data_IF_779605194596
#
_entry.id   IF_779605194596
#
_cell.length_a   1.000
_cell.length_b   1.000
_cell.length_c   1.000
_cell.angle_alpha   90.00
_cell.angle_beta   90.00
_cell.angle_gamma   90.00
#
_symmetry.space_group_name_H-M   'P 1'
#
loop_
_entity.id
_entity.type
_entity.pdbx_description
1 polymer ?
#
# COMPACT_ATOMS: atom_id res chain seq x y z
N UNK A 1 9.40 18.23 -25.62
CA UNK A 1 9.39 16.77 -25.01
C UNK A 1 9.14 16.89 -23.75
N UNK A 2 7.90 16.07 -22.90
CA UNK A 2 6.74 16.43 -21.74
C UNK A 2 8.21 16.34 -20.61
N UNK A 3 7.87 17.58 -19.54
CA UNK A 3 9.27 17.39 -18.53
C UNK A 3 8.97 16.29 -17.76
N UNK A 4 7.64 15.31 -17.93
CA UNK A 4 7.63 14.06 -17.01
C UNK A 4 6.89 13.20 -18.22
N UNK A 5 7.77 11.99 -17.93
CA UNK A 5 7.27 11.08 -18.47
C UNK A 5 6.48 10.37 -18.10
N UNK A 6 5.46 9.61 -19.20
CA UNK A 6 4.21 8.88 -18.03
C UNK A 6 4.82 7.57 -16.91
N UNK A 7 6.36 7.12 -17.67
CA UNK A 7 6.67 5.85 -16.44
C UNK A 7 7.11 7.17 -15.60
N UNK A 8 7.64 8.00 -15.48
CA UNK A 8 8.01 9.03 -14.48
C UNK A 8 6.67 9.02 -13.40
N UNK A 9 5.66 9.56 -14.27
CA UNK A 9 4.40 10.12 -13.52
C UNK A 9 3.97 8.59 -12.67
N UNK A 10 3.51 7.34 -13.36
CA UNK A 10 3.64 5.91 -12.58
C UNK A 10 4.57 5.64 -11.80
N UNK A 11 5.57 5.68 -11.42
CA UNK A 11 6.64 5.92 -10.86
C UNK A 11 6.37 6.64 -9.55
N UNK A 12 6.14 7.69 -9.64
CA UNK A 12 5.66 8.82 -8.77
C UNK A 12 3.98 8.43 -7.79
N UNK A 13 3.34 7.90 -8.96
CA UNK A 13 2.33 7.79 -8.29
C UNK A 13 2.06 6.43 -7.58
N UNK A 14 2.73 5.36 -7.95
CA UNK A 14 2.72 4.43 -6.82
C UNK A 14 3.67 4.44 -5.90
N UNK A 15 4.38 5.10 -5.89
CA UNK A 15 5.52 5.86 -4.40
C UNK A 15 4.94 6.62 -3.68
N UNK A 16 3.70 7.13 -4.25
CA UNK A 16 2.67 7.93 -3.31
C UNK A 16 1.83 7.18 -2.67
N UNK A 17 1.56 6.02 -3.56
CA UNK A 17 0.48 4.92 -2.57
C UNK A 17 1.04 4.01 -2.03
N UNK A 18 2.58 3.65 -1.95
CA UNK A 18 3.01 2.72 -1.38
C UNK A 18 3.51 3.75 0.12
N UNK A 19 3.62 5.20 0.28
CA UNK A 19 4.00 5.76 1.40
C UNK A 19 1.91 5.69 1.87
N UNK A 20 1.32 6.36 1.42
CA UNK A 20 -0.16 6.08 2.24
C UNK A 20 -0.36 5.03 2.78
N UNK A 21 -0.17 4.05 2.28
CA UNK A 21 -0.29 2.57 2.38
C UNK A 21 0.40 2.16 3.75
N UNK A 22 1.61 2.74 3.94
CA UNK A 22 2.51 2.68 5.22
C UNK A 22 2.63 3.46 6.35
N UNK A 23 1.75 4.30 6.04
CA UNK A 23 0.85 5.22 6.77
C UNK A 23 -0.28 4.85 7.85
N UNK A 24 -1.00 4.21 7.17
CA UNK A 24 -2.08 3.54 7.04
C UNK A 24 -2.06 2.68 8.10
N UNK A 25 -1.22 1.80 7.67
CA UNK A 25 -0.64 0.06 8.14
C UNK A 25 0.42 0.76 9.59
N UNK A 26 0.94 1.69 10.17
CA UNK A 26 1.20 2.22 11.15
C UNK A 26 0.21 2.32 12.45
N UNK A 27 -0.88 2.78 11.81
CA UNK A 27 -2.22 2.47 12.98
C UNK A 27 -2.72 1.47 13.13
N UNK A 28 -2.88 0.87 11.88
CA UNK A 28 -3.22 -0.98 12.09
C UNK A 28 -2.75 -1.51 12.90
N UNK A 29 -0.94 -1.76 12.52
CA UNK A 29 -0.34 -2.48 13.38
C UNK A 29 -0.37 -2.10 14.56
N UNK A 30 -0.32 -1.46 15.18
CA UNK A 30 0.09 -0.71 16.69
C UNK A 30 -1.47 -1.24 17.39
N UNK A 31 -2.54 -0.77 16.84
CA UNK A 31 -3.92 -1.34 17.07
C UNK A 31 -4.13 -2.93 16.99
N UNK A 32 -3.69 -3.65 16.32
CA UNK A 32 -3.41 -5.01 16.14
C UNK A 32 -2.91 -6.02 17.28
N UNK A 33 -1.50 -5.22 17.59
CA UNK A 33 -1.17 -5.77 18.77
C UNK A 33 -1.16 -5.33 20.04
N UNK A 34 -1.68 -4.13 20.10
CA UNK A 34 -2.40 -4.00 21.08
C UNK A 34 -3.70 -5.30 21.74
N UNK A 35 -4.61 -4.98 21.15
CA UNK A 35 -5.51 -5.95 20.99
C UNK A 35 -5.24 -7.35 20.87
N UNK A 36 -3.98 -7.92 20.12
CA UNK A 36 -3.46 -9.11 20.37
C UNK A 36 -2.67 -9.65 21.70
N UNK A 37 -2.24 -8.45 22.69
CA UNK A 37 -1.78 -8.91 23.88
C UNK A 37 -2.79 -8.67 24.54
N UNK A 38 -3.84 -7.72 24.12
CA UNK A 38 -5.26 -8.28 25.56
C UNK A 38 -6.15 -9.35 25.07
N UNK A 39 -6.10 -10.16 24.33
CA UNK A 39 -6.75 -11.20 23.41
C UNK A 39 -6.21 -11.85 22.44
N UNK A 40 -5.42 -12.83 22.94
CA UNK A 40 -4.72 -13.55 21.56
C UNK A 40 -5.22 -14.14 20.47
N UNK A 41 -6.80 -14.40 20.85
CA UNK A 41 -8.16 -14.94 19.75
C UNK A 41 -7.82 -13.85 18.66
N UNK A 42 -7.76 -12.61 18.78
CA UNK A 42 -7.40 -11.74 17.96
C UNK A 42 -6.57 -12.00 16.40
N UNK A 43 -5.34 -12.31 17.11
CA UNK A 43 -4.54 -12.38 16.38
C UNK A 43 -4.95 -12.71 14.70
N UNK A 44 -5.84 -13.30 14.25
CA UNK A 44 -6.61 -13.95 12.60
C UNK A 44 -7.28 -12.21 11.93
N UNK A 45 -8.45 -11.77 13.50
CA UNK A 45 -8.59 -10.32 12.64
C UNK A 45 -7.42 -9.27 12.92
N UNK A 46 -6.06 -9.28 13.74
CA UNK A 46 -5.53 -8.30 13.78
C UNK A 46 -4.67 -8.67 11.81
N UNK A 47 -4.45 -9.40 11.92
CA UNK A 47 -3.42 -10.01 10.66
C UNK A 47 -4.30 -9.32 9.24
N UNK A 48 -5.80 -9.61 9.30
CA UNK A 48 -6.69 -9.79 8.18
C UNK A 48 -6.36 -7.94 7.86
N UNK A 49 -6.59 -7.38 9.08
CA UNK A 49 -6.82 -5.85 8.90
C UNK A 49 -5.39 -5.06 8.80
N UNK A 50 -4.75 -5.61 9.28
CA UNK A 50 -3.08 -5.03 8.37
C UNK A 50 -3.03 -5.18 7.36
N UNK A 51 -3.51 -6.34 6.52
CA UNK A 51 -3.02 -6.49 5.01
C UNK A 51 -4.13 -6.26 4.51
N UNK A 52 -5.17 -5.21 4.96
CA UNK A 52 -5.57 -4.79 3.92
C UNK A 52 -5.59 -3.56 2.92
N UNK A 53 -4.30 -2.72 3.61
CA UNK A 53 -3.47 -1.47 3.09
C UNK A 53 -2.74 -2.14 1.52
N UNK A 54 -2.26 -3.51 1.69
CA UNK A 54 -1.84 -3.88 0.63
C UNK A 54 -2.38 -4.26 -0.25
N UNK A 55 -3.21 -4.71 -0.45
CA UNK A 55 -4.26 -4.62 -1.58
C UNK A 55 -4.71 -3.70 -2.25
N UNK A 56 -4.34 -2.30 -1.97
CA UNK A 56 -4.36 -1.56 -2.56
C UNK A 56 -3.09 -0.92 -2.84
N UNK A 57 -2.10 -1.03 -2.04
CA UNK A 57 -0.40 -1.05 -2.86
C UNK A 57 -0.51 -1.89 -4.17
N UNK A 58 -0.77 -3.56 -4.49
CA UNK A 58 -0.78 -4.18 -5.30
C UNK A 58 -1.56 -3.48 -6.80
N UNK A 59 -3.22 -2.84 -6.10
CA UNK A 59 -3.38 -1.98 -7.33
C UNK A 59 -2.75 -1.47 -7.80
N UNK A 60 -1.97 -0.08 -6.88
CA UNK A 60 -1.19 0.94 -7.45
C UNK A 60 -0.35 0.07 -8.33
N UNK A 61 0.57 -0.47 -7.95
CA UNK A 61 1.72 -1.66 -8.48
C UNK A 61 1.33 -1.41 -9.97
N UNK A 62 0.21 -2.10 -10.05
CA UNK A 62 -0.29 -2.81 -11.82
C UNK A 62 -0.13 -1.56 -12.78
N UNK A 63 -0.30 -0.63 -12.38
CA UNK A 63 0.04 0.77 -13.01
C UNK A 63 1.15 1.20 -13.50
N UNK A 64 2.39 0.53 -12.86
CA UNK A 64 3.20 0.44 -13.44
C UNK A 64 3.88 -0.78 -14.83
N UNK A 65 2.86 -1.81 -14.71
CA UNK A 65 3.11 -2.29 -16.15
C UNK A 65 1.87 -2.09 -17.17
N UNK A 66 1.10 -1.33 -16.81
CA UNK A 66 0.00 -0.86 -17.45
C UNK A 66 0.19 0.56 -18.63
N UNK A 67 0.89 1.01 -17.96
CA UNK A 67 1.55 2.55 -18.65
C UNK A 67 2.50 1.95 -19.65
N UNK A 68 1.82 2.60 -21.15
CA UNK A 68 2.34 1.82 -22.03
C UNK A 68 3.61 3.07 -21.99
N UNK A 69 4.69 2.53 -22.53
CA UNK A 69 6.05 3.43 -22.95
C UNK A 69 5.66 4.08 -24.31
N UNK A 70 6.09 5.81 -24.44
CA UNK A 70 5.87 6.29 -25.78
C UNK A 70 7.18 5.42 -26.82
N UNK A 71 6.82 5.39 -27.82
CA UNK A 71 8.02 4.90 -28.59
C UNK A 71 8.20 6.42 -29.21
#
# INVERSE_FOLDING_TARGET
MPAITPKAAAALAVGLAALAAGYAERGIGSAAVGAIAEDPDLFGTGLILTVLPETLVILALVVVFVVPTPF
#
